data_IF_796681155496
#
_entry.id   IF_796681155496
#
_cell.length_a   1.000
_cell.length_b   1.000
_cell.length_c   1.000
_cell.angle_alpha   90.00
_cell.angle_beta   90.00
_cell.angle_gamma   90.00
#
_symmetry.space_group_name_H-M   'P 1'
#
loop_
_entity.id
_entity.type
_entity.pdbx_description
1 polymer ?
#
# COMPACT_ATOMS: atom_id res chain seq x y z
N UNK A 1 10.42 -14.03 -11.35
CA UNK A 1 11.04 -12.65 -10.84
C UNK A 1 10.58 -12.81 -9.32
N UNK A 2 11.39 -12.31 -8.45
CA UNK A 2 11.45 -12.48 -6.69
C UNK A 2 11.33 -10.54 -6.16
N UNK A 3 10.60 -10.99 -5.23
CA UNK A 3 10.17 -9.61 -4.53
C UNK A 3 10.29 -9.76 -3.24
N UNK A 4 11.79 -8.88 -3.04
CA UNK A 4 11.91 -8.84 -1.38
C UNK A 4 11.36 -8.10 -0.25
N UNK A 5 10.21 -9.04 0.47
CA UNK A 5 9.50 -8.42 1.16
C UNK A 5 10.24 -8.01 2.64
N UNK A 6 9.46 -7.48 3.60
CA UNK A 6 10.17 -7.67 5.45
C UNK A 6 8.68 -6.52 5.87
N UNK A 7 8.83 -7.09 7.36
CA UNK A 7 7.67 -7.19 8.28
C UNK A 7 8.42 -6.16 9.17
N UNK A 8 7.95 -4.96 9.15
CA UNK A 8 8.00 -4.05 10.50
C UNK A 8 7.56 -4.68 12.03
N UNK A 9 8.74 -4.56 12.91
CA UNK A 9 8.01 -4.85 13.83
C UNK A 9 6.80 -3.50 14.49
N UNK A 10 6.37 -3.48 15.78
CA UNK A 10 5.79 -2.40 16.43
C UNK A 10 6.84 -0.97 16.32
N UNK A 11 8.03 -1.22 16.86
CA UNK A 11 8.31 0.00 17.25
C UNK A 11 9.55 0.43 15.68
N UNK A 12 9.64 -0.70 15.38
CA UNK A 12 9.98 -0.10 13.46
C UNK A 12 8.93 0.96 12.95
N UNK A 13 7.92 -0.03 13.52
CA UNK A 13 6.92 0.60 12.23
C UNK A 13 6.21 2.02 12.40
N UNK A 14 6.29 2.11 13.85
CA UNK A 14 6.25 3.66 14.56
C UNK A 14 7.06 4.50 14.16
N UNK A 15 8.40 4.38 13.69
CA UNK A 15 9.67 5.11 13.09
C UNK A 15 9.31 5.18 12.05
N UNK A 16 9.27 4.43 11.50
CA UNK A 16 8.78 4.89 9.70
C UNK A 16 7.73 5.41 10.12
N UNK A 17 6.43 5.54 10.34
CA UNK A 17 5.44 5.84 10.08
C UNK A 17 5.74 7.82 10.35
N UNK A 18 6.48 7.99 11.56
CA UNK A 18 6.68 9.34 12.17
C UNK A 18 7.68 9.48 10.91
N UNK A 19 8.75 9.10 9.97
CA UNK A 19 8.98 9.52 9.36
C UNK A 19 8.91 9.92 8.38
N UNK A 20 7.59 10.04 7.86
CA UNK A 20 7.13 10.05 6.72
C UNK A 20 6.66 11.59 6.55
N UNK A 21 7.69 12.78 6.56
CA UNK A 21 7.38 14.15 6.24
C UNK A 21 6.53 14.13 4.96
N UNK A 22 6.97 13.34 3.75
CA UNK A 22 6.29 13.61 2.62
C UNK A 22 4.68 13.60 2.59
N UNK A 23 4.26 12.41 3.37
CA UNK A 23 2.83 12.48 3.45
C UNK A 23 2.54 13.33 3.81
N UNK A 24 2.79 13.67 5.62
CA UNK A 24 2.56 14.76 6.25
C UNK A 24 2.32 16.36 6.18
N UNK A 25 3.32 16.72 5.18
CA UNK A 25 4.00 18.22 4.40
C UNK A 25 2.34 18.41 3.06
N UNK A 26 2.09 17.43 3.12
CA UNK A 26 1.10 17.26 2.01
C UNK A 26 -0.63 17.39 2.63
N UNK A 27 -0.54 17.65 4.44
CA UNK A 27 -2.14 17.52 5.31
C UNK A 27 -2.21 19.12 5.67
N UNK A 28 -3.72 19.31 5.13
CA UNK A 28 -4.13 20.32 5.64
C UNK A 28 -4.46 20.37 7.01
N UNK A 29 -4.90 21.70 7.55
CA UNK A 29 -5.28 21.68 8.91
C UNK A 29 -6.60 20.60 9.48
N UNK A 30 -7.72 20.49 8.04
CA UNK A 30 -8.90 20.01 8.22
C UNK A 30 -8.52 18.34 8.23
N UNK A 31 -7.33 18.20 7.21
CA UNK A 31 -6.89 16.50 7.06
C UNK A 31 -5.94 16.46 8.67
N UNK A 32 -5.88 16.81 9.04
CA UNK A 32 -5.08 16.73 10.72
C UNK A 32 -6.49 16.95 11.25
N UNK A 33 -7.30 17.49 11.54
CA UNK A 33 -8.39 17.10 12.44
C UNK A 33 -8.71 16.56 12.45
N UNK A 34 -9.31 15.52 11.08
CA UNK A 34 -10.35 14.60 10.97
C UNK A 34 -9.34 13.47 11.32
N UNK A 35 -8.44 13.12 10.62
CA UNK A 35 -7.22 12.05 11.36
C UNK A 35 -7.02 11.78 12.36
N UNK A 36 -6.92 12.90 13.52
CA UNK A 36 -6.48 12.86 14.76
C UNK A 36 -7.43 12.96 15.58
N UNK A 37 -9.47 12.98 14.91
CA UNK A 37 -10.36 13.44 15.87
C UNK A 37 -10.27 14.24 16.72
N UNK A 38 -10.13 15.69 16.50
CA UNK A 38 -9.97 16.26 17.41
C UNK A 38 -9.53 18.30 16.46
N UNK A 39 -10.81 18.66 17.03
CA UNK A 39 -10.32 20.60 16.07
C UNK A 39 -9.16 20.79 16.90
N UNK A 40 -8.66 21.64 15.77
CA UNK A 40 -7.19 22.32 16.01
C UNK A 40 -5.99 21.48 16.59
N UNK A 41 -5.98 20.16 16.17
CA UNK A 41 -5.23 19.17 15.95
C UNK A 41 -3.57 19.69 15.99
N UNK A 42 -2.66 19.31 16.53
CA UNK A 42 -1.22 19.53 15.68
C UNK A 42 -0.60 18.08 15.34
N UNK A 43 0.43 18.75 14.11
CA UNK A 43 0.90 17.63 13.59
C UNK A 43 1.63 16.72 14.34
N UNK A 44 1.66 16.85 15.64
CA UNK A 44 3.01 15.94 16.70
C UNK A 44 1.83 15.16 17.14
N UNK A 45 0.36 15.81 17.62
CA UNK A 45 -0.57 14.85 18.10
C UNK A 45 -1.08 13.50 16.91
N UNK A 46 -1.44 13.91 16.05
CA UNK A 46 -1.68 13.00 14.34
C UNK A 46 -0.72 12.14 14.71
N UNK A 47 0.75 12.53 14.10
CA UNK A 47 1.41 11.40 14.34
C UNK A 47 1.69 10.45 15.51
N UNK A 48 1.28 11.23 16.50
CA UNK A 48 1.24 10.52 18.02
C UNK A 48 0.06 9.23 18.26
N UNK A 49 -1.07 9.69 17.60
CA UNK A 49 -2.43 8.98 17.12
C UNK A 49 -1.54 8.01 16.63
N UNK A 50 -1.47 8.40 15.03
CA UNK A 50 -0.92 7.35 13.74
C UNK A 50 -0.09 6.06 14.58
N UNK A 51 1.01 6.53 15.24
CA UNK A 51 1.88 5.51 16.07
C UNK A 51 1.28 5.11 16.80
N UNK A 52 0.39 5.31 17.43
CA UNK A 52 -0.36 4.22 18.69
C UNK A 52 -1.01 3.10 18.03
N UNK A 53 -1.33 3.50 16.65
CA UNK A 53 -2.32 2.48 16.00
C UNK A 53 -1.58 1.27 15.30
N UNK A 54 0.01 1.32 15.19
CA UNK A 54 0.86 0.58 14.43
C UNK A 54 1.03 -0.89 15.85
N UNK A 55 0.43 -1.86 15.14
CA UNK A 55 0.97 -3.17 15.56
C UNK A 55 2.06 -4.58 14.77
N UNK A 56 2.01 -5.05 15.58
CA UNK A 56 2.89 -6.28 15.15
C UNK A 56 2.30 -6.93 14.53
N UNK A 57 2.81 -8.01 13.31
CA UNK A 57 2.03 -9.12 12.57
C UNK A 57 2.23 -10.14 13.62
N UNK A 58 0.97 -11.27 13.47
CA UNK A 58 1.35 -12.47 13.80
C UNK A 58 1.81 -13.20 12.87
N UNK A 59 2.60 -14.38 13.19
CA UNK A 59 3.16 -15.34 12.28
C UNK A 59 2.16 -16.06 11.05
N UNK A 60 0.64 -16.15 11.82
CA UNK A 60 -0.45 -16.27 10.73
C UNK A 60 -0.99 -15.10 9.63
N UNK A 61 -0.31 -13.85 9.65
CA UNK A 61 -0.33 -12.56 9.23
C UNK A 61 0.54 -12.76 8.10
N UNK A 62 2.07 -13.01 8.60
CA UNK A 62 3.10 -13.11 8.15
C UNK A 62 2.93 -14.20 6.34
N UNK A 63 2.70 -15.21 7.13
CA UNK A 63 2.47 -16.42 5.78
C UNK A 63 1.48 -16.31 5.19
N UNK A 64 0.26 -15.34 5.13
CA UNK A 64 -0.66 -15.23 4.49
C UNK A 64 -0.11 -14.24 3.52
N UNK A 65 0.49 -13.23 3.97
CA UNK A 65 1.06 -12.41 2.90
C UNK A 65 2.09 -12.88 1.99
N UNK A 66 2.88 -13.92 2.60
CA UNK A 66 4.00 -14.36 2.05
C UNK A 66 3.46 -14.88 0.92
N UNK A 67 2.36 -15.38 1.03
CA UNK A 67 1.54 -16.67 -0.01
C UNK A 67 1.36 -15.99 -0.93
N UNK A 68 0.86 -14.86 -0.37
CA UNK A 68 -0.14 -13.66 -1.50
C UNK A 68 1.24 -13.08 -2.30
N UNK A 69 2.17 -12.89 -1.56
CA UNK A 69 3.38 -12.49 -2.85
C UNK A 69 3.88 -13.33 -3.79
N UNK A 70 3.81 -14.48 -3.37
CA UNK A 70 4.33 -15.54 -4.09
C UNK A 70 3.73 -15.76 -5.21
N UNK A 71 2.29 -15.32 -4.99
CA UNK A 71 1.05 -15.51 -6.28
C UNK A 71 1.00 -14.74 -7.25
N UNK A 72 1.39 -13.63 -6.62
CA UNK A 72 1.70 -12.43 -7.35
C UNK A 72 3.22 -12.24 -8.15
N UNK A 73 4.36 -13.13 -7.93
CA UNK A 73 5.13 -12.90 -8.52
C UNK A 73 5.25 -13.79 -9.54
N UNK A 74 4.44 -15.06 -9.14
CA UNK A 74 4.35 -16.39 -10.38
C UNK A 74 3.18 -15.51 -11.45
N UNK A 75 2.57 -14.27 -11.19
CA UNK A 75 1.78 -14.17 -11.96
C UNK A 75 2.66 -12.82 -12.80
N UNK A 76 3.25 -12.53 -12.51
CA UNK A 76 4.37 -10.98 -13.60
C UNK A 76 5.44 -11.98 -13.63
N UNK A 77 6.04 -13.39 -13.21
CA UNK A 77 6.59 -14.00 -14.19
C UNK A 77 5.57 -14.51 -15.54
N UNK A 78 4.21 -14.67 -15.51
CA UNK A 78 3.77 -15.05 -16.61
C UNK A 78 3.35 -13.71 -18.01
N UNK A 79 3.59 -12.68 -17.05
CA UNK A 79 3.77 -11.49 -17.69
C UNK A 79 4.84 -11.64 -18.43
N UNK A 80 5.73 -11.84 -19.89
CA UNK A 80 6.59 -11.12 -20.63
C UNK A 80 7.12 -9.90 -20.69
N UNK A 81 7.17 -9.28 -19.24
CA UNK A 81 7.62 -7.77 -19.57
C UNK A 81 8.36 -7.60 -18.06
N UNK A 82 9.16 -6.95 -18.12
CA UNK A 82 10.28 -6.19 -17.10
C UNK A 82 9.87 -5.43 -16.36
N UNK A 83 9.49 -5.64 -14.80
CA UNK A 83 8.94 -5.06 -13.91
C UNK A 83 9.92 -4.59 -12.64
N UNK A 84 9.90 -2.99 -12.70
CA UNK A 84 10.70 -2.57 -11.99
C UNK A 84 10.56 -2.72 -10.79
N UNK A 85 10.62 -3.72 -10.05
CA UNK A 85 9.98 -3.87 -8.50
C UNK A 85 11.54 -2.97 -7.42
N UNK A 86 10.79 -2.37 -6.45
CA UNK A 86 11.98 -2.00 -5.60
C UNK A 86 12.41 -2.84 -4.85
N UNK A 87 14.02 -2.62 -4.35
CA UNK A 87 14.67 -3.56 -3.82
C UNK A 87 14.15 -4.35 -2.71
N UNK A 88 13.56 -3.69 -1.85
CA UNK A 88 12.74 -3.95 -0.41
C UNK A 88 11.25 -3.37 -0.49
N UNK A 89 10.34 -4.57 -0.28
CA UNK A 89 8.83 -3.97 0.22
C UNK A 89 8.72 -3.86 1.73
N UNK A 90 8.57 -3.01 2.30
CA UNK A 90 8.06 -2.96 3.74
C UNK A 90 6.79 -2.98 4.09
N UNK A 91 6.12 -4.27 4.75
CA UNK A 91 5.10 -4.01 5.70
C UNK A 91 4.74 -3.75 6.67
N UNK A 92 3.88 -2.65 7.03
CA UNK A 92 3.53 -2.42 8.34
C UNK A 92 1.83 -2.51 8.29
N UNK A 93 2.09 -3.69 10.08
CA UNK A 93 0.45 -3.62 10.33
C UNK A 93 -0.20 -2.51 11.20
N UNK A 94 -1.45 -2.01 10.87
CA UNK A 94 -1.96 -1.01 11.48
C UNK A 94 -3.59 -1.20 11.77
N UNK A 95 -4.01 -0.82 12.84
CA UNK A 95 -5.89 -0.58 12.73
C UNK A 95 -6.14 0.31 11.75
N UNK A 96 -5.60 1.00 11.44
CA UNK A 96 -6.03 2.44 10.21
C UNK A 96 -7.33 3.07 10.82
N UNK A 97 -7.19 3.67 12.21
CA UNK A 97 -8.36 4.50 12.46
C UNK A 97 -7.97 5.45 12.41
N UNK A 98 -6.74 6.04 12.16
CA UNK A 98 -6.28 7.33 11.99
C UNK A 98 -6.76 7.58 10.51
N UNK A 99 -6.77 6.87 9.68
CA UNK A 99 -6.73 6.96 8.31
C UNK A 99 -8.72 6.62 7.96
N UNK A 100 -9.25 6.53 8.94
CA UNK A 100 -10.88 6.22 8.20
C UNK A 100 -11.13 4.70 8.14
N UNK A 101 -10.01 3.81 8.92
CA UNK A 101 -10.66 2.29 8.76
C UNK A 101 -10.41 1.78 6.79
N UNK A 102 -9.41 2.67 6.18
CA UNK A 102 -8.92 2.42 4.91
C UNK A 102 -8.50 1.07 5.04
N UNK A 103 -8.35 0.01 4.12
CA UNK A 103 -7.78 -0.95 3.83
C UNK A 103 -6.28 -1.20 4.15
N UNK A 104 -5.68 -0.31 3.13
CA UNK A 104 -4.65 -0.10 2.79
C UNK A 104 -4.00 1.56 2.25
N UNK A 105 -2.64 1.56 2.07
CA UNK A 105 -2.56 2.53 1.49
C UNK A 105 -0.81 2.13 1.58
N UNK A 106 0.21 3.12 0.38
CA UNK A 106 1.62 3.32 0.48
C UNK A 106 2.07 4.21 0.57
N UNK A 107 3.32 4.46 1.16
CA UNK A 107 3.46 5.56 1.48
C UNK A 107 5.86 4.94 0.43
N UNK A 108 6.54 5.57 -0.08
CA UNK A 108 7.93 4.82 -1.05
C UNK A 108 7.78 3.66 -0.86
N UNK A 109 8.29 2.68 -0.63
CA UNK A 109 8.54 1.04 -0.74
C UNK A 109 7.52 0.90 0.22
N UNK A 110 6.92 1.37 1.53
CA UNK A 110 6.50 1.08 2.63
C UNK A 110 4.87 0.32 2.15
N UNK A 111 4.07 -0.65 2.43
CA UNK A 111 2.28 -0.81 2.47
C UNK A 111 1.96 -1.18 3.64
N UNK A 112 1.08 -0.30 3.76
CA UNK A 112 0.54 -0.46 5.46
C UNK A 112 -0.59 -1.08 5.50
N UNK A 113 -0.97 -1.90 5.97
CA UNK A 113 -2.15 -2.58 5.77
C UNK A 113 -2.66 -2.31 7.04
N UNK A 114 -4.30 -2.57 6.99
CA UNK A 114 -5.47 -2.68 8.05
C UNK A 114 -5.10 -4.21 8.53
N UNK A 115 -5.32 -4.26 9.86
CA UNK A 115 -5.19 -6.10 10.52
C UNK A 115 -6.38 -6.22 10.54
N UNK A 116 -8.01 -6.07 9.67
CA UNK A 116 -8.83 -6.38 9.60
C UNK A 116 -8.91 -6.89 8.16
N UNK A 117 -8.46 -6.81 7.14
CA UNK A 117 -8.37 -6.75 5.84
C UNK A 117 -7.18 -8.22 5.48
N UNK A 118 -5.90 -8.72 6.30
CA UNK A 118 -4.70 -9.55 6.19
C UNK A 118 -6.12 -11.09 6.08
N UNK A 119 -6.91 -10.93 6.69
CA UNK A 119 -7.41 -12.40 6.67
C UNK A 119 -9.25 -12.82 5.54
N UNK A 120 -9.06 -11.40 4.61
CA UNK A 120 -10.63 -11.01 4.12
C UNK A 120 -10.00 -11.71 3.27
N UNK A 121 -11.27 -12.25 2.10
CA UNK A 121 -11.37 -12.37 0.94
C UNK A 121 -10.83 -10.99 -0.10
N UNK A 122 -10.16 -11.06 -0.92
CA UNK A 122 -9.27 -9.84 -1.54
C UNK A 122 -8.20 -9.46 -1.12
N UNK A 123 -7.13 -10.19 -0.22
CA UNK A 123 -6.36 -9.40 0.09
C UNK A 123 -5.26 -9.69 -1.30
N UNK A 124 -5.23 -10.39 -2.33
CA UNK A 124 -4.50 -10.74 -3.02
C UNK A 124 -4.42 -9.25 -3.98
N UNK A 125 -5.73 -9.03 -4.53
CA UNK A 125 -5.86 -7.66 -5.64
C UNK A 125 -5.89 -6.25 -4.30
N UNK A 126 -5.83 -6.72 -3.03
CA UNK A 126 -5.15 -5.18 -2.49
C UNK A 126 -3.78 -5.12 -2.19
N UNK A 127 -2.63 -6.20 -2.38
CA UNK A 127 -1.72 -6.22 -1.61
C UNK A 127 -1.00 -6.26 -3.55
N UNK A 128 -1.35 -6.67 -4.74
CA UNK A 128 -1.13 -6.34 -5.74
C UNK A 128 -1.49 -4.53 -6.05
N UNK A 129 -2.84 -4.58 -5.46
CA UNK A 129 -2.83 -2.64 -5.96
C UNK A 129 -1.69 -2.11 -5.24
N UNK A 130 -1.64 -1.97 -4.01
CA UNK A 130 -0.80 -1.82 -3.06
C UNK A 130 0.84 -1.69 -4.10
N UNK A 131 1.48 -2.66 -4.34
CA UNK A 131 2.71 -3.04 -4.89
C UNK A 131 2.67 -2.57 -5.81
N UNK A 132 1.30 -2.35 -6.86
CA UNK A 132 1.47 -1.49 -8.39
C UNK A 132 2.21 0.28 -8.02
N UNK A 133 1.42 0.94 -6.69
CA UNK A 133 1.87 1.95 -6.30
C UNK A 133 3.19 2.23 -5.65
N UNK A 134 3.95 1.24 -5.20
CA UNK A 134 5.17 1.00 -4.99
C UNK A 134 6.12 1.38 -6.43
N UNK A 135 5.67 0.36 -7.27
CA UNK A 135 6.38 -0.17 -8.50
C UNK A 135 6.57 1.55 -9.88
N UNK A 136 5.40 1.91 -9.43
CA UNK A 136 4.71 3.29 -10.10
C UNK A 136 5.68 4.27 -9.32
N UNK A 137 5.84 4.53 -7.90
CA UNK A 137 6.59 5.73 -7.35
C UNK A 137 7.61 5.23 -7.78
N UNK A 138 8.48 3.69 -7.73
CA UNK A 138 10.00 3.51 -7.92
C UNK A 138 10.33 3.85 -9.18
N UNK A 139 9.49 3.72 -10.22
CA UNK A 139 10.07 3.88 -11.63
C UNK A 139 8.44 4.76 -12.05
N UNK A 140 9.56 5.90 -12.34
CA UNK A 140 8.28 7.21 -13.06
C UNK A 140 8.59 6.46 -14.45
N UNK A 141 9.65 5.89 -15.42
CA UNK A 141 9.58 5.55 -16.73
C UNK A 141 8.62 4.35 -16.74
N UNK A 142 8.60 3.39 -16.18
CA UNK A 142 7.25 2.46 -16.11
C UNK A 142 5.78 3.07 -15.53
N UNK A 143 5.68 4.04 -14.70
CA UNK A 143 4.47 4.67 -14.56
C UNK A 143 4.02 5.32 -15.79
N UNK A 144 4.93 6.22 -16.24
CA UNK A 144 4.65 6.60 -18.05
C UNK A 144 3.95 5.72 -18.97
N UNK A 145 5.26 4.61 -18.99
CA UNK A 145 4.13 3.41 -20.31
C UNK A 145 3.34 3.26 -19.54
N UNK A 146 2.92 2.65 -18.53
CA UNK A 146 1.70 2.00 -18.14
C UNK A 146 0.65 3.15 -18.18
N UNK A 147 0.16 4.40 -17.84
CA UNK A 147 -0.43 5.25 -18.01
C UNK A 147 -0.78 5.90 -19.53
N UNK A 148 0.17 5.58 -20.25
CA UNK A 148 0.29 5.57 -21.69
C UNK A 148 -0.75 4.55 -22.29
N UNK A 149 -0.49 2.95 -21.78
CA UNK A 149 -1.50 2.06 -22.02
C UNK A 149 -2.99 2.59 -21.59
N UNK A 150 -3.19 2.61 -20.39
CA UNK A 150 -4.56 2.95 -19.77
C UNK A 150 -4.94 3.95 -20.66
N UNK A 151 -4.52 5.02 -20.92
CA UNK A 151 -5.11 6.42 -21.51
C UNK A 151 -6.21 5.76 -22.41
N UNK A 152 -5.50 5.60 -23.51
CA UNK A 152 -6.21 5.61 -25.04
C UNK A 152 -7.29 4.45 -24.83
N UNK A 153 -7.21 3.72 -24.03
CA UNK A 153 -8.77 2.55 -23.90
C UNK A 153 -9.76 3.38 -23.16
N UNK A 154 -9.02 4.32 -22.30
CA UNK A 154 -10.69 5.71 -22.00
C UNK A 154 -10.46 6.73 -21.39
N UNK A 155 -10.95 7.61 -22.58
CA UNK A 155 -11.25 9.16 -21.61
C UNK A 155 -12.26 9.28 -20.85
N UNK A 156 -12.88 8.23 -20.27
CA UNK A 156 -14.40 8.42 -19.62
C UNK A 156 -14.18 7.67 -18.01
N UNK A 157 -12.70 6.43 -17.69
CA UNK A 157 -13.04 5.41 -17.15
C UNK A 157 -11.94 6.12 -15.63
N UNK A 158 -12.93 6.25 -14.32
CA UNK A 158 -11.42 6.28 -13.18
C UNK A 158 -10.94 5.45 -12.56
N UNK A 159 -9.95 5.58 -11.85
CA UNK A 159 -9.21 4.41 -11.20
C UNK A 159 -9.37 3.55 -10.60
N UNK A 160 -11.09 2.79 -10.79
CA UNK A 160 -11.32 1.71 -10.36
C UNK A 160 -11.42 0.64 -11.65
N UNK A 161 -10.62 1.11 -12.48
CA UNK A 161 -10.29 -0.10 -13.98
C UNK A 161 -9.49 -0.92 -13.89
N UNK A 162 -8.33 -0.35 -13.09
CA UNK A 162 -7.07 -0.86 -12.69
C UNK A 162 -7.05 -2.21 -12.10
N UNK A 163 -8.22 -2.21 -11.35
CA UNK A 163 -8.29 -3.92 -10.39
C UNK A 163 -9.27 -4.83 -11.27
N UNK A 164 -9.72 -3.67 -12.10
CA UNK A 164 -10.85 -4.64 -12.94
C UNK A 164 -10.15 -5.06 -13.79
N UNK A 165 -8.98 -5.01 -14.40
CA UNK A 165 -8.21 -5.29 -15.75
C UNK A 165 -6.90 -6.32 -15.48
N UNK A 166 -6.52 -6.22 -13.96
CA UNK A 166 -6.43 -7.59 -13.09
C UNK A 166 -6.97 -8.52 -12.86
N UNK A 167 -8.33 -8.32 -12.23
CA UNK A 167 -9.09 -9.32 -12.24
C UNK A 167 -9.54 -9.83 -13.27
N UNK A 168 -9.79 -9.30 -14.95
CA UNK A 168 -10.17 -10.28 -15.77
C UNK A 168 -9.20 -11.06 -16.05
N UNK A 169 -7.98 -10.68 -16.45
CA UNK A 169 -6.63 -11.30 -16.73
C UNK A 169 -6.40 -12.27 -16.04
N UNK A 170 -6.71 -12.36 -15.01
CA UNK A 170 -6.41 -13.20 -13.55
C UNK A 170 -7.77 -14.69 -13.54
N UNK A 171 -8.59 -14.25 -14.17
CA UNK A 171 -10.30 -15.24 -14.44
C UNK A 171 -9.96 -16.24 -15.50
N UNK A 172 -8.94 -16.31 -16.45
CA UNK A 172 -8.29 -16.74 -17.54
C UNK A 172 -6.80 -17.62 -16.77
#
# INVERSE_FOLDING_TARGET
MKINIRFASKEEGQLLIKSNTRYYNRLTQMDIDWRAKKENATLDELIASAQSHVLDFTEADKNLVKQTVKFIEKRFDELDCQIPIPDEIIFIKTTMEDEGNAYAYTSGNMIILNESCIERYGIKELIAHELFHCITRHSPEFRQKMYNLIIPMNQSLQFTQFSYLCQQKCSL
#
